data_IF_950018360832
#
_entry.id   IF_950018360832
#
_cell.length_a   1.000
_cell.length_b   1.000
_cell.length_c   1.000
_cell.angle_alpha   90.00
_cell.angle_beta   90.00
_cell.angle_gamma   90.00
#
_symmetry.space_group_name_H-M   'P 1'
#
loop_
_entity.id
_entity.type
_entity.pdbx_description
1 polymer ?
#
# COMPACT_ATOMS: atom_id res chain seq x y z
N UNK A 1 5.77 17.70 -2.55
CA UNK A 1 5.49 16.68 -1.97
C UNK A 1 5.99 15.77 -1.66
N UNK A 2 7.21 15.56 -0.75
CA UNK A 2 8.27 14.62 -0.47
C UNK A 2 7.60 13.08 0.28
N UNK A 3 6.46 13.20 0.92
CA UNK A 3 6.28 11.91 1.55
C UNK A 3 5.63 10.86 0.72
N UNK A 4 4.73 11.19 -0.46
CA UNK A 4 4.50 10.35 -2.18
C UNK A 4 5.90 10.12 -2.68
N UNK A 5 6.83 10.68 -2.66
CA UNK A 5 8.38 10.81 -3.54
C UNK A 5 8.50 9.68 -2.71
N UNK A 6 9.20 9.21 -1.15
CA UNK A 6 9.57 8.16 -0.53
C UNK A 6 8.74 7.11 -0.58
N UNK A 7 7.02 7.37 -0.67
CA UNK A 7 6.98 5.90 -1.28
C UNK A 7 6.75 5.66 -2.63
N UNK A 8 7.05 5.98 -3.58
CA UNK A 8 7.30 5.63 -4.86
C UNK A 8 8.85 5.18 -5.39
N UNK A 9 9.61 5.84 -4.54
CA UNK A 9 11.34 5.37 -4.08
C UNK A 9 11.71 3.86 -3.58
N UNK A 10 10.74 3.73 -2.48
CA UNK A 10 11.30 2.73 -1.65
C UNK A 10 9.92 1.51 -0.84
N UNK A 11 8.32 2.18 -1.25
CA UNK A 11 7.42 0.92 -1.00
C UNK A 11 6.98 0.37 -2.32
N UNK A 12 7.11 1.46 -3.33
CA UNK A 12 6.13 0.90 -4.90
C UNK A 12 7.19 -0.29 -5.63
N UNK A 13 8.17 -0.91 -5.28
CA UNK A 13 9.03 -2.11 -5.40
C UNK A 13 7.89 -3.48 -5.52
N UNK A 14 7.44 -3.30 -4.12
CA UNK A 14 7.05 -4.24 -3.18
C UNK A 14 5.28 -4.83 -3.75
N UNK A 15 4.82 -3.65 -4.11
CA UNK A 15 3.33 -3.82 -4.12
C UNK A 15 2.48 -2.56 -5.03
N UNK A 16 3.08 -2.82 -6.26
CA UNK A 16 3.50 -2.07 -7.26
C UNK A 16 1.75 -1.93 -7.84
N UNK A 17 0.77 -0.76 -7.51
CA UNK A 17 -0.82 -1.00 -7.09
C UNK A 17 -0.57 0.35 -7.34
N UNK A 18 0.11 1.33 -7.04
CA UNK A 18 -0.08 2.81 -7.88
C UNK A 18 1.09 3.48 -9.05
N UNK A 19 0.17 4.11 -9.96
CA UNK A 19 1.36 4.73 -11.12
C UNK A 19 1.84 5.95 -10.78
N UNK A 20 3.35 6.35 -10.14
CA UNK A 20 3.24 7.14 -10.04
C UNK A 20 2.82 8.41 -10.96
N UNK A 21 2.97 8.66 -11.95
CA UNK A 21 2.82 9.66 -13.28
C UNK A 21 1.27 9.95 -12.90
N UNK A 22 0.38 8.94 -13.12
CA UNK A 22 -1.20 8.75 -13.01
C UNK A 22 -1.47 9.35 -11.46
N UNK A 23 -1.05 8.99 -10.72
CA UNK A 23 -1.18 9.70 -9.31
C UNK A 23 -0.83 11.31 -9.03
N UNK A 24 0.11 11.68 -9.55
CA UNK A 24 0.78 13.13 -9.49
C UNK A 24 -0.38 14.08 -10.38
N UNK A 25 -0.57 13.55 -11.58
CA UNK A 25 -1.83 13.90 -12.59
C UNK A 25 -2.73 14.77 -12.03
N UNK A 26 -3.42 13.23 -11.44
CA UNK A 26 -5.04 13.46 -10.86
C UNK A 26 -5.34 13.80 -9.71
N UNK A 27 -3.94 14.01 -8.75
CA UNK A 27 -3.76 14.65 -7.68
C UNK A 27 -4.24 16.25 -8.05
N UNK A 28 -3.30 16.60 -8.89
CA UNK A 28 -2.97 18.20 -9.59
C UNK A 28 -4.44 18.63 -10.03
N UNK A 29 -5.12 17.64 -10.96
CA UNK A 29 -6.33 17.70 -11.46
C UNK A 29 -7.49 17.91 -10.17
N UNK A 30 -7.39 17.05 -9.38
CA UNK A 30 -7.99 17.34 -8.29
C UNK A 30 -7.78 18.66 -7.49
N UNK A 31 -7.21 18.92 -7.07
CA UNK A 31 -6.49 20.37 -6.61
C UNK A 31 -7.12 21.33 -7.38
N UNK A 32 -6.31 21.43 -8.61
CA UNK A 32 -6.41 22.54 -9.57
C UNK A 32 -8.15 23.16 -10.14
N UNK A 33 -8.90 21.74 -10.05
CA UNK A 33 -10.01 21.98 -11.03
C UNK A 33 -10.85 21.44 -10.01
N UNK A 34 -11.01 20.80 -9.09
CA UNK A 34 -11.60 20.34 -7.99
C UNK A 34 -12.39 19.17 -8.53
N UNK A 35 -11.77 18.29 -9.70
CA UNK A 35 -12.22 17.25 -10.66
C UNK A 35 -12.11 16.10 -9.81
N UNK A 36 -12.98 15.23 -9.64
CA UNK A 36 -13.44 13.82 -9.35
C UNK A 36 -12.85 13.09 -10.00
N UNK A 37 -11.45 11.99 -9.51
CA UNK A 37 -11.28 10.91 -10.40
C UNK A 37 -11.20 9.83 -9.67
N UNK A 38 -11.60 8.41 -10.70
CA UNK A 38 -11.35 7.30 -10.25
C UNK A 38 -9.79 6.70 -9.73
N UNK A 39 -8.73 7.83 -9.81
CA UNK A 39 -7.69 7.12 -9.64
C UNK A 39 -6.70 7.95 -8.50
N UNK A 40 -7.66 8.93 -7.92
CA UNK A 40 -6.85 9.70 -6.48
C UNK A 40 -8.19 10.07 -5.79
N UNK A 41 -8.34 9.49 -4.33
CA UNK A 41 -8.81 9.90 -3.48
C UNK A 41 -7.66 10.55 -2.26
N UNK A 42 -8.19 11.11 -1.64
CA UNK A 42 -7.88 11.61 -0.06
C UNK A 42 -7.76 10.34 0.36
N UNK A 43 -8.01 9.51 0.25
CA UNK A 43 -7.88 8.21 0.89
C UNK A 43 -6.47 7.84 0.84
N UNK A 44 -6.69 7.41 -0.87
CA UNK A 44 -5.27 7.20 -1.23
C UNK A 44 -4.06 7.57 -0.97
N UNK A 45 -4.36 9.33 -1.15
CA UNK A 45 -3.06 10.47 -0.64
C UNK A 45 -3.10 10.22 0.86
N UNK A 46 -3.44 9.76 1.87
CA UNK A 46 -3.36 9.66 3.16
C UNK A 46 -2.74 8.72 3.68
N UNK A 47 -3.16 7.37 2.57
CA UNK A 47 -2.39 6.03 2.49
C UNK A 47 -0.84 6.07 2.23
N UNK A 48 -1.01 6.86 1.44
CA UNK A 48 0.34 7.26 0.40
C UNK A 48 1.81 7.79 1.63
N UNK A 49 1.02 8.64 2.41
CA UNK A 49 1.97 10.00 3.05
C UNK A 49 1.87 9.44 4.44
N UNK A 50 0.90 7.95 4.88
CA UNK A 50 1.13 7.13 6.14
C UNK A 50 2.71 6.66 6.00
N UNK A 51 2.60 6.03 4.55
CA UNK A 51 3.91 4.91 4.31
C UNK A 51 5.03 6.27 3.95
N UNK A 52 4.71 6.72 3.54
CA UNK A 52 5.99 8.37 3.19
C UNK A 52 6.53 8.62 4.16
N UNK A 53 5.80 9.09 5.24
CA UNK A 53 6.20 9.86 6.92
C UNK A 53 6.75 8.22 7.59
N UNK A 54 6.31 7.24 7.70
CA UNK A 54 7.10 5.89 8.24
C UNK A 54 8.52 5.95 7.65
N UNK A 55 8.92 5.69 6.63
CA UNK A 55 10.23 6.12 5.64
C UNK A 55 11.03 6.81 6.05
N UNK A 56 10.16 8.34 6.33
CA UNK A 56 10.65 9.61 6.93
C UNK A 56 12.22 9.30 8.10
N UNK A 57 11.21 8.62 9.03
CA UNK A 57 11.79 8.51 10.43
C UNK A 57 11.99 9.93 10.91
N UNK A 58 12.32 10.31 11.96
CA UNK A 58 12.47 11.47 12.63
C UNK A 58 13.00 12.58 12.24
N UNK A 59 13.22 12.95 10.40
CA UNK A 59 13.24 14.21 10.13
C UNK A 59 11.90 14.76 10.37
N UNK A 60 12.44 16.47 11.01
CA UNK A 60 11.93 17.16 11.12
C UNK A 60 10.82 18.13 9.90
N UNK A 61 9.86 17.60 9.47
CA UNK A 61 8.74 17.57 8.44
C UNK A 61 7.93 18.74 8.53
N UNK A 62 8.01 19.84 9.59
CA UNK A 62 7.08 20.63 9.94
C UNK A 62 5.37 19.56 9.97
N UNK A 63 4.94 18.72 10.63
CA UNK A 63 4.18 17.50 10.47
C UNK A 63 3.55 17.24 11.92
N UNK A 64 2.36 16.77 12.39
CA UNK A 64 1.62 16.65 13.53
C UNK A 64 2.75 15.56 13.68
N UNK A 65 3.02 15.04 14.87
CA UNK A 65 4.13 13.75 15.21
C UNK A 65 3.06 13.36 16.58
N UNK A 66 2.99 11.36 16.12
CA UNK A 66 3.82 10.92 15.42
C UNK A 66 3.08 11.13 13.58
N UNK A 67 3.61 11.33 12.66
CA UNK A 67 2.90 12.13 11.27
C UNK A 67 2.75 10.79 10.22
N UNK A 68 3.46 9.41 10.91
CA UNK A 68 2.49 8.18 10.02
C UNK A 68 0.93 7.92 10.53
N UNK A 69 0.40 7.90 12.21
CA UNK A 69 -0.43 8.04 12.85
C UNK A 69 -1.01 8.71 12.51
N UNK A 70 -0.86 9.90 12.35
CA UNK A 70 -1.80 10.99 11.52
C UNK A 70 -2.30 10.60 10.46
N UNK A 71 -1.52 10.49 9.25
CA UNK A 71 -1.97 9.91 8.13
C UNK A 71 -2.82 8.94 7.92
N UNK A 72 -2.26 7.99 8.76
CA UNK A 72 -2.93 6.73 8.47
C UNK A 72 -4.65 6.46 9.16
N UNK A 73 -4.71 7.53 10.76
CA UNK A 73 -6.15 7.32 11.48
C UNK A 73 -7.02 8.56 10.15
N UNK A 74 -6.33 9.59 9.31
CA UNK A 74 -7.20 10.32 8.64
C UNK A 74 -7.38 8.91 7.44
N UNK A 75 -6.46 8.62 6.89
CA UNK A 75 -7.01 7.85 5.87
C UNK A 75 -7.96 6.88 5.93
N UNK A 76 -8.16 5.95 7.06
CA UNK A 76 -9.07 5.38 7.54
C UNK A 76 -10.20 6.01 7.81
N UNK A 77 -10.52 6.96 8.63
CA UNK A 77 -11.43 7.60 8.68
C UNK A 77 -12.51 8.14 7.34
N UNK A 78 -11.25 8.75 6.08
CA UNK A 78 -11.99 9.13 4.97
C UNK A 78 -12.27 7.65 4.14
N UNK A 79 -11.88 6.34 4.38
CA UNK A 79 -12.07 5.31 3.91
C UNK A 79 -13.66 5.04 4.15
N UNK A 80 -13.87 4.73 5.31
CA UNK A 80 -15.10 4.91 5.86
C UNK A 80 -16.56 5.31 5.31
N UNK A 81 -15.95 6.59 5.23
CA UNK A 81 -16.67 7.16 3.62
C UNK A 81 -16.86 7.12 2.26
N UNK A 82 -15.63 6.49 1.47
CA UNK A 82 -15.58 6.52 0.48
C UNK A 82 -16.28 5.07 0.16
N UNK A 83 -16.52 4.26 0.75
CA UNK A 83 -16.81 3.08 0.77
C UNK A 83 -18.20 2.77 0.37
N UNK A 84 -19.39 3.88 0.56
CA UNK A 84 -20.16 4.25 0.32
C UNK A 84 -20.46 4.57 -1.86
N UNK A 85 -18.79 5.01 -2.36
CA UNK A 85 -18.69 4.77 -3.74
C UNK A 85 -17.47 4.75 -3.84
N UNK A 86 -16.85 3.38 -3.91
CA UNK A 86 -15.71 2.97 -3.95
C UNK A 86 -15.17 3.25 -5.70
N UNK A 87 -13.88 3.51 -5.45
CA UNK A 87 -13.28 3.98 -7.01
C UNK A 87 -11.76 2.84 -6.77
N UNK A 88 -11.20 2.55 -8.19
CA UNK A 88 -10.22 2.19 -8.32
C UNK A 88 -8.93 3.01 -7.35
N UNK A 89 -9.05 3.99 -6.76
CA UNK A 89 -7.99 4.23 -5.94
C UNK A 89 -8.53 4.30 -4.29
N UNK A 90 -9.86 3.70 -4.18
CA UNK A 90 -10.31 3.27 -2.56
C UNK A 90 -9.77 1.69 -2.68
N UNK A 91 -9.35 1.16 -3.67
CA UNK A 91 -8.68 0.01 -3.79
C UNK A 91 -7.41 -0.30 -3.45
N UNK A 92 -7.12 0.65 -4.34
CA UNK A 92 -5.21 1.26 -4.15
C UNK A 92 -5.06 1.44 -2.76
N UNK A 93 -5.82 2.59 -2.01
CA UNK A 93 -5.41 2.49 -0.54
C UNK A 93 -5.61 1.22 0.59
N UNK A 94 -6.60 0.71 0.22
CA UNK A 94 -6.87 -0.70 1.04
C UNK A 94 -5.44 -1.43 0.47
N UNK A 95 -4.88 -1.36 -0.09
CA UNK A 95 -4.10 -2.29 -0.78
C UNK A 95 -2.60 -1.59 -0.01
N UNK A 96 -2.50 -0.61 -0.07
CA UNK A 96 -1.30 0.41 0.89
C UNK A 96 -1.57 0.42 2.22
N UNK A 97 -2.34 0.11 2.64
CA UNK A 97 -2.59 -0.11 3.99
C UNK A 97 -2.61 -1.28 4.64
N UNK A 98 -2.73 -2.16 3.61
CA UNK A 98 -2.59 -3.66 4.12
C UNK A 98 -1.25 -4.20 4.68
N UNK A 99 -1.30 -4.64 6.08
CA UNK A 99 -0.14 -5.13 6.86
C UNK A 99 -0.04 -6.19 6.49
N UNK A 100 -1.11 -7.33 5.92
CA UNK A 100 -1.24 -8.46 5.88
C UNK A 100 0.06 -8.40 4.48
N UNK A 101 -0.74 -7.67 3.70
CA UNK A 101 0.19 -7.63 2.17
C UNK A 101 1.58 -7.33 2.32
N UNK A 102 2.26 -6.51 3.26
CA UNK A 102 3.66 -5.89 3.39
C UNK A 102 4.53 -7.51 4.05
N UNK A 103 3.71 -7.79 4.86
CA UNK A 103 4.33 -8.82 6.27
C UNK A 103 4.40 -10.34 4.95
N UNK A 104 3.64 -10.67 4.08
CA UNK A 104 3.33 -11.47 3.31
C UNK A 104 4.52 -11.36 2.45
N UNK A 105 4.78 -10.45 1.54
CA UNK A 105 5.86 -10.24 0.59
C UNK A 105 7.05 -10.36 1.83
N UNK A 106 7.45 -9.32 2.91
CA UNK A 106 8.85 -9.80 3.79
C UNK A 106 9.21 -10.93 4.12
N UNK A 107 8.26 -12.30 4.40
CA UNK A 107 8.19 -13.28 4.84
C UNK A 107 8.69 -13.75 3.54
N UNK A 108 8.78 -13.31 2.50
CA UNK A 108 9.34 -14.37 0.92
C UNK A 108 8.08 -14.70 0.93
N UNK A 109 7.02 -15.50 1.17
CA UNK A 109 6.14 -16.09 0.53
C UNK A 109 5.92 -16.41 -0.52
N UNK A 110 5.93 -15.38 -1.71
CA UNK A 110 6.26 -15.57 -3.08
C UNK A 110 7.48 -16.37 -3.50
N UNK A 111 8.71 -16.33 -2.91
CA UNK A 111 9.96 -16.71 -3.45
C UNK A 111 10.04 -17.63 -4.13
N UNK A 112 10.69 -18.27 -5.08
CA UNK A 112 10.67 -19.71 -4.93
C UNK A 112 11.88 -20.17 -4.51
N UNK A 113 11.58 -21.54 -3.50
CA UNK A 113 12.32 -21.43 -2.19
C UNK A 113 12.35 -23.07 -2.85
N UNK A 114 12.34 -23.70 -3.93
CA UNK A 114 12.34 -24.95 -4.41
C UNK A 114 13.77 -26.09 -4.22
N UNK A 115 15.27 -24.91 -3.59
CA UNK A 115 16.25 -25.51 -3.32
C UNK A 115 15.97 -25.35 -1.68
N UNK A 116 15.70 -25.18 -1.13
CA UNK A 116 14.73 -25.54 0.27
C UNK A 116 14.29 -26.69 0.47
N UNK A 117 13.43 -27.65 0.03
CA UNK A 117 12.75 -28.74 -0.74
C UNK A 117 13.82 -29.52 -0.70
N UNK A 118 15.39 -29.50 -1.57
CA UNK A 118 16.33 -30.48 -1.98
C UNK A 118 17.00 -30.21 -0.80
N UNK A 119 16.85 -29.31 0.41
CA UNK A 119 17.75 -29.75 1.48
C UNK A 119 17.13 -29.95 2.67
N UNK A 120 15.82 -30.37 2.39
CA UNK A 120 14.52 -31.39 3.72
C UNK A 120 13.79 -29.78 4.19
N UNK A 121 14.32 -28.67 4.49
CA UNK A 121 14.49 -27.61 4.80
C UNK A 121 12.78 -27.15 4.80
N UNK A 122 12.04 -27.26 3.76
CA UNK A 122 10.66 -27.55 3.66
C UNK A 122 10.02 -28.63 2.81
N UNK A 123 8.95 -29.04 3.34
CA UNK A 123 7.86 -29.55 3.04
C UNK A 123 7.11 -29.42 1.67
N UNK A 124 6.28 -30.24 1.52
CA UNK A 124 5.54 -29.91 0.12
C UNK A 124 4.27 -29.17 0.69
N UNK A 125 3.74 -29.51 2.11
CA UNK A 125 2.83 -28.99 2.73
C UNK A 125 3.31 -27.28 2.81
N UNK A 126 4.73 -26.89 3.50
CA UNK A 126 5.14 -25.79 3.39
C UNK A 126 4.73 -24.78 2.67
N UNK A 127 5.05 -25.53 1.48
CA UNK A 127 5.00 -24.59 0.21
C UNK A 127 3.89 -24.25 -0.29
N UNK A 128 3.04 -25.35 0.14
CA UNK A 128 1.43 -25.51 -0.21
C UNK A 128 0.46 -24.48 0.72
N UNK A 129 1.11 -24.05 2.09
CA UNK A 129 0.74 -23.42 2.90
C UNK A 129 1.42 -22.23 2.27
N UNK A 130 2.29 -21.78 2.45
CA UNK A 130 3.54 -20.30 1.71
C UNK A 130 2.24 -19.75 0.85
N UNK A 131 2.15 -20.63 -0.32
CA UNK A 131 1.24 -20.15 -1.25
C UNK A 131 -0.19 -20.10 -1.51
N UNK A 132 -0.76 -20.44 -0.40
CA UNK A 132 -2.42 -20.20 0.26
C UNK A 132 -2.31 -19.01 1.03
N UNK A 133 -1.23 -18.91 2.30
CA UNK A 133 -0.94 -17.45 2.99
C UNK A 133 -1.16 -16.67 2.17
N UNK A 134 0.09 -16.44 1.00
CA UNK A 134 0.10 -15.41 -0.04
C UNK A 134 -0.64 -15.10 -1.36
N UNK A 135 -1.37 -15.75 -1.49
CA UNK A 135 -2.37 -15.63 -2.38
C UNK A 135 -3.68 -15.03 -1.74
N UNK A 136 -3.96 -15.63 -0.46
CA UNK A 136 -5.05 -14.97 0.52
C UNK A 136 -4.91 -13.61 0.93
N UNK A 137 -4.14 -13.02 0.54
CA UNK A 137 -3.85 -11.72 1.04
C UNK A 137 -4.16 -10.69 -0.30
N UNK A 138 -4.19 -11.12 -1.59
CA UNK A 138 -4.58 -10.61 -2.61
C UNK A 138 -6.01 -10.93 -3.25
N UNK A 139 -7.28 -11.98 -2.48
CA UNK A 139 -8.19 -12.55 -3.15
C UNK A 139 -9.46 -11.97 -2.45
N UNK A 140 -10.18 -11.23 -2.79
CA UNK A 140 -11.42 -10.61 -2.90
C UNK A 140 -11.97 -9.90 -4.10
N UNK A 141 -13.01 -10.17 -4.83
CA UNK A 141 -13.69 -11.40 -5.24
C UNK A 141 -13.68 -11.93 -6.55
N UNK A 142 -14.30 -12.98 -7.04
CA UNK A 142 -14.66 -12.99 -8.27
C UNK A 142 -15.62 -12.17 -8.67
#
# INVERSE_FOLDING_TARGET
MHLAKLYFAWEDPIIHVVDEDVFFEEKNNAILHGKSSPYYSETLNNAICAIGANLAGNQDLDLPEPASEFFSARAKALLDIEMDSPTVATVQALVVMSMAARLSADLGLHLDVSKHKLTGLLTDRDLKIRAIAFWGVFVHEQ
#
